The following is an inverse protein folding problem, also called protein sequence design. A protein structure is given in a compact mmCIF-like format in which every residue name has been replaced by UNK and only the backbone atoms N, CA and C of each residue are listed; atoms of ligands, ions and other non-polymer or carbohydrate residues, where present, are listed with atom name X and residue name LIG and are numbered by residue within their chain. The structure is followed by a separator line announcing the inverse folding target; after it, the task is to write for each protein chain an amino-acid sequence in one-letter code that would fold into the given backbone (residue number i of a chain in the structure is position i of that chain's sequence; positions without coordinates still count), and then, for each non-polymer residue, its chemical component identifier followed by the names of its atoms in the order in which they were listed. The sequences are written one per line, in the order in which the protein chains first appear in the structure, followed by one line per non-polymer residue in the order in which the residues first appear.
data_IF_562751135112
#
_entry.id   IF_562751135112
#
_cell.length_a   1.000
_cell.length_b   1.000
_cell.length_c   1.000
_cell.angle_alpha   90.00
_cell.angle_beta   90.00
_cell.angle_gamma   90.00
#
_symmetry.space_group_name_H-M   'P 1'
#
loop_
_entity.id
_entity.type
_entity.pdbx_description
1 polymer ?
#
# COMPACT_ATOMS: atom_id res chain seq x y z
N UNK A 1 13.77 -100.40 19.20
CA UNK A 1 13.36 -99.00 19.85
C UNK A 1 12.53 -98.05 18.60
N UNK A 2 12.03 -98.14 18.14
CA UNK A 2 11.42 -96.96 16.49
C UNK A 2 11.06 -95.59 17.40
N UNK A 3 10.92 -95.52 17.24
CA UNK A 3 9.99 -93.65 17.45
C UNK A 3 9.36 -93.16 16.22
N UNK A 4 7.49 -93.17 16.71
CA UNK A 4 7.01 -93.09 15.95
C UNK A 4 6.93 -91.23 15.18
N UNK A 5 7.17 -91.05 13.89
CA UNK A 5 6.98 -90.07 13.33
C UNK A 5 5.50 -89.18 13.87
N UNK A 6 5.54 -87.85 13.54
CA UNK A 6 4.43 -87.05 14.29
C UNK A 6 4.35 -86.95 12.58
N UNK A 7 2.79 -86.22 12.23
CA UNK A 7 2.15 -86.36 10.73
C UNK A 7 2.30 -84.53 11.01
N UNK A 8 2.67 -84.17 10.28
CA UNK A 8 2.89 -83.01 9.33
C UNK A 8 1.23 -82.10 8.93
N UNK A 9 0.78 -81.36 9.98
CA UNK A 9 -0.35 -80.72 9.89
C UNK A 9 0.22 -79.33 8.91
N UNK A 10 0.20 -79.29 7.26
CA UNK A 10 0.18 -78.53 6.78
C UNK A 10 -0.60 -77.64 7.20
N UNK A 11 -0.37 -76.28 7.53
CA UNK A 11 -1.22 -75.54 7.87
C UNK A 11 -1.84 -74.62 6.46
N UNK A 12 -3.31 -74.25 6.38
CA UNK A 12 -3.47 -74.20 4.92
C UNK A 12 -3.68 -72.69 5.67
N UNK A 13 -2.83 -71.81 4.63
CA UNK A 13 -3.22 -69.78 5.12
C UNK A 13 -4.12 -69.88 4.08
N UNK A 14 -4.94 -69.26 4.94
CA UNK A 14 -6.20 -69.17 4.63
C UNK A 14 -5.94 -68.02 3.49
N UNK A 15 -6.05 -68.09 1.95
CA UNK A 15 -6.12 -67.50 0.53
C UNK A 15 -6.82 -66.43 1.07
N UNK A 16 -6.30 -64.82 1.25
CA UNK A 16 -7.11 -63.42 1.59
C UNK A 16 -7.90 -63.51 0.10
N UNK A 17 -8.78 -63.64 0.43
CA UNK A 17 -10.18 -63.52 -0.92
C UNK A 17 -10.02 -61.99 -1.49
N UNK A 18 -9.36 -61.15 -2.31
CA UNK A 18 -9.63 -60.24 -2.67
C UNK A 18 -10.92 -59.79 -2.92
N UNK A 19 -11.29 -58.60 -2.45
CA UNK A 19 -12.33 -57.80 -2.68
C UNK A 19 -13.21 -58.21 -4.23
N UNK A 20 -14.14 -59.37 -4.40
CA UNK A 20 -14.83 -59.99 -5.50
C UNK A 20 -15.17 -58.51 -6.16
N UNK A 21 -14.21 -57.88 -7.22
CA UNK A 21 -15.17 -56.75 -7.68
C UNK A 21 -16.25 -57.10 -8.63
N UNK A 22 -17.74 -56.75 -8.63
CA UNK A 22 -18.86 -57.28 -9.16
C UNK A 22 -18.72 -56.16 -9.97
N UNK A 23 -19.18 -56.22 -11.31
CA UNK A 23 -19.93 -55.05 -12.27
C UNK A 23 -20.36 -53.68 -11.67
N UNK A 24 -21.00 -53.61 -10.78
CA UNK A 24 -21.69 -52.88 -10.36
C UNK A 24 -20.94 -52.11 -8.68
N UNK A 25 -19.66 -53.23 -8.50
CA UNK A 25 -18.57 -51.94 -7.41
C UNK A 25 -17.71 -51.20 -8.91
N UNK A 26 -17.80 -51.59 -9.93
CA UNK A 26 -16.72 -50.85 -11.05
C UNK A 26 -17.36 -49.47 -11.49
N UNK A 27 -18.92 -50.01 -11.70
CA UNK A 27 -19.63 -48.86 -11.82
C UNK A 27 -19.73 -47.68 -11.30
N UNK A 28 -19.95 -48.10 -9.78
CA UNK A 28 -19.69 -47.14 -8.75
C UNK A 28 -18.80 -46.50 -8.53
N UNK A 29 -17.55 -46.88 -8.79
CA UNK A 29 -16.30 -46.61 -8.67
C UNK A 29 -15.51 -45.68 -10.24
N UNK A 30 -16.31 -45.81 -11.05
CA UNK A 30 -15.71 -45.14 -12.43
C UNK A 30 -17.09 -44.00 -12.14
N UNK A 31 -17.94 -44.18 -11.63
CA UNK A 31 -18.93 -42.89 -11.61
C UNK A 31 -18.37 -42.28 -10.41
N UNK A 32 -17.42 -42.24 -8.98
CA UNK A 32 -16.89 -41.67 -7.99
C UNK A 32 -15.81 -40.88 -8.60
N UNK A 33 -14.81 -42.24 -9.78
CA UNK A 33 -13.97 -41.23 -10.09
C UNK A 33 -14.27 -40.02 -11.55
N UNK A 34 -15.28 -40.76 -12.17
CA UNK A 34 -15.77 -39.16 -12.67
C UNK A 34 -15.86 -38.01 -11.68
N UNK A 35 -16.86 -37.95 -10.82
CA UNK A 35 -17.70 -37.34 -10.11
C UNK A 35 -16.50 -36.12 -9.22
N UNK A 36 -15.00 -37.39 -9.10
CA UNK A 36 -13.97 -36.30 -8.65
C UNK A 36 -13.43 -35.70 -10.04
N UNK A 37 -13.05 -36.20 -10.16
CA UNK A 37 -12.40 -35.15 -11.72
C UNK A 37 -13.34 -33.99 -12.79
N UNK A 38 -14.46 -34.61 -12.07
CA UNK A 38 -15.30 -33.05 -12.42
C UNK A 38 -14.77 -32.16 -11.92
N UNK A 39 -14.92 -32.51 -10.33
CA UNK A 39 -14.86 -31.25 -9.12
C UNK A 39 -13.63 -31.06 -9.32
N UNK A 40 -12.58 -31.59 -9.36
CA UNK A 40 -11.39 -31.06 -9.61
C UNK A 40 -11.20 -30.14 -10.55
N UNK A 41 -11.91 -30.50 -12.11
CA UNK A 41 -11.99 -29.66 -13.24
C UNK A 41 -12.47 -28.02 -12.30
N UNK A 42 -13.47 -28.58 -12.39
CA UNK A 42 -14.54 -27.08 -12.12
C UNK A 42 -13.86 -26.33 -10.30
N UNK A 43 -12.93 -26.67 -9.70
CA UNK A 43 -12.27 -26.01 -8.89
C UNK A 43 -10.75 -25.50 -9.49
N UNK A 44 -10.30 -26.29 -10.43
CA UNK A 44 -9.36 -25.82 -11.38
C UNK A 44 -9.80 -24.35 -11.96
N UNK A 45 -10.97 -24.59 -13.15
CA UNK A 45 -11.75 -23.75 -13.79
C UNK A 45 -11.78 -22.50 -12.57
N UNK A 46 -12.58 -22.48 -11.49
CA UNK A 46 -12.47 -21.61 -10.62
C UNK A 46 -11.30 -20.68 -10.81
N UNK A 47 -9.77 -21.25 -9.56
CA UNK A 47 -8.87 -20.79 -9.44
C UNK A 47 -8.66 -20.13 -10.95
N UNK A 48 -8.58 -20.97 -12.09
CA UNK A 48 -8.09 -20.09 -13.28
C UNK A 48 -8.69 -19.10 -13.73
N UNK A 49 -10.35 -18.87 -13.09
CA UNK A 49 -11.10 -17.86 -13.42
C UNK A 49 -10.72 -16.80 -12.84
N UNK A 50 -10.49 -17.17 -11.60
CA UNK A 50 -9.92 -15.97 -10.57
C UNK A 50 -8.74 -15.70 -10.56
N UNK A 51 -7.62 -16.17 -11.87
CA UNK A 51 -6.72 -15.63 -12.24
C UNK A 51 -6.35 -14.75 -12.85
N UNK A 52 -7.53 -14.70 -14.20
CA UNK A 52 -7.60 -14.55 -15.38
C UNK A 52 -8.34 -12.58 -14.65
N UNK A 53 -9.23 -12.74 -14.26
CA UNK A 53 -9.85 -11.44 -13.63
C UNK A 53 -8.80 -10.60 -12.96
N UNK A 54 -8.09 -11.52 -12.19
CA UNK A 54 -7.13 -10.76 -11.21
C UNK A 54 -6.10 -9.74 -12.20
N UNK A 55 -5.96 -10.96 -13.88
CA UNK A 55 -4.67 -10.47 -14.81
C UNK A 55 -5.30 -9.36 -15.26
N UNK A 56 -6.79 -9.67 -15.67
CA UNK A 56 -7.34 -8.36 -16.42
C UNK A 56 -7.78 -7.28 -15.56
N UNK A 57 -8.04 -7.55 -14.21
CA UNK A 57 -7.80 -6.03 -13.90
C UNK A 57 -6.57 -4.94 -13.75
N UNK A 58 -5.22 -6.07 -13.26
CA UNK A 58 -3.80 -5.43 -13.02
C UNK A 58 -3.65 -5.02 -14.27
N UNK A 59 -4.12 -5.12 -15.72
CA UNK A 59 -3.75 -4.95 -17.07
C UNK A 59 -4.31 -3.78 -17.42
N UNK A 60 -5.51 -4.00 -17.20
CA UNK A 60 -6.33 -2.35 -17.33
C UNK A 60 -6.02 -1.36 -17.01
N UNK A 61 -5.04 -1.64 -14.97
CA UNK A 61 -4.91 -0.59 -14.22
C UNK A 61 -3.93 -0.29 -14.24
N UNK A 62 -2.59 -1.33 -15.38
CA UNK A 62 -1.32 -0.63 -15.69
C UNK A 62 -1.40 -0.10 -16.59
N UNK A 63 -2.41 -0.43 -17.80
CA UNK A 63 -2.59 0.45 -18.92
C UNK A 63 -3.05 2.18 -18.94
N UNK A 64 -4.08 2.07 -17.96
CA UNK A 64 -4.18 3.23 -17.69
C UNK A 64 -3.42 4.10 -16.61
N UNK A 65 -2.55 3.52 -15.40
CA UNK A 65 -1.81 3.86 -15.24
C UNK A 65 -0.78 4.50 -15.37
N UNK A 66 0.26 4.00 -16.23
CA UNK A 66 1.45 4.38 -17.31
C UNK A 66 0.69 5.80 -17.91
N UNK A 67 -0.24 5.83 -17.88
CA UNK A 67 -0.59 7.68 -18.96
C UNK A 67 -0.28 8.43 -17.35
N UNK A 68 -0.63 7.87 -16.47
CA UNK A 68 -0.97 9.10 -15.17
C UNK A 68 0.69 9.14 -14.72
N UNK A 69 1.60 8.54 -14.86
CA UNK A 69 3.44 8.80 -14.84
C UNK A 69 3.59 10.21 -16.16
N UNK A 70 2.77 10.54 -16.81
CA UNK A 70 2.72 11.53 -17.80
C UNK A 70 2.21 12.09 -17.48
N UNK A 71 2.94 13.79 -18.33
CA UNK A 71 2.19 15.02 -18.00
C UNK A 71 2.43 15.75 -19.64
N UNK A 72 1.18 16.56 -20.16
CA UNK A 72 1.28 17.35 -21.51
C UNK A 72 2.05 18.42 -21.00
N UNK A 73 3.27 18.54 -21.69
CA UNK A 73 3.97 19.94 -21.57
C UNK A 73 3.86 20.99 -22.79
N UNK A 74 3.78 22.17 -22.01
CA UNK A 74 4.11 23.53 -23.63
C UNK A 74 5.54 23.77 -23.30
N UNK A 75 6.40 23.79 -23.90
CA UNK A 75 7.84 24.46 -23.72
C UNK A 75 7.55 26.02 -24.52
N UNK A 76 7.97 26.87 -23.18
CA UNK A 76 8.38 27.78 -23.13
C UNK A 76 9.64 28.58 -22.67
N UNK A 77 10.39 29.23 -23.64
CA UNK A 77 11.51 30.21 -23.27
C UNK A 77 11.21 30.99 -22.34
N UNK A 78 11.76 31.67 -21.37
CA UNK A 78 11.79 32.77 -19.97
C UNK A 78 13.13 33.18 -20.63
N UNK A 79 13.11 34.61 -20.80
CA UNK A 79 14.13 34.77 -20.78
C UNK A 79 14.43 35.95 -19.77
N UNK A 80 14.91 35.54 -18.40
CA UNK A 80 14.78 36.31 -16.94
C UNK A 80 15.72 37.26 -16.80
N UNK A 81 16.96 38.25 -17.75
CA UNK A 81 17.12 38.84 -17.25
C UNK A 81 16.33 40.00 -18.18
N UNK A 82 15.25 39.78 -19.02
CA UNK A 82 13.90 41.13 -19.64
C UNK A 82 13.12 40.89 -18.40
N UNK A 83 12.89 40.11 -17.72
CA UNK A 83 11.66 40.12 -16.63
C UNK A 83 12.28 40.66 -15.74
N UNK A 84 13.31 41.36 -15.38
CA UNK A 84 13.59 41.92 -14.18
C UNK A 84 13.46 41.21 -12.54
N UNK A 85 13.73 39.73 -12.54
CA UNK A 85 13.18 39.07 -11.86
C UNK A 85 14.85 39.07 -11.17
N UNK A 86 15.21 39.03 -9.76
CA UNK A 86 16.12 38.75 -9.41
C UNK A 86 16.10 38.13 -7.94
N UNK A 87 17.51 37.41 -7.96
CA UNK A 87 17.86 36.29 -6.73
C UNK A 87 19.47 35.86 -7.09
N UNK A 88 19.61 35.87 -5.55
CA UNK A 88 20.85 35.25 -5.78
C UNK A 88 20.91 33.55 -5.17
N UNK A 89 22.05 32.85 -5.42
CA UNK A 89 21.84 31.26 -4.88
C UNK A 89 21.14 31.51 -3.23
N UNK A 90 21.25 31.95 -2.49
CA UNK A 90 20.83 32.19 -1.34
C UNK A 90 19.44 32.44 -0.96
N UNK A 91 18.75 33.63 -2.07
CA UNK A 91 17.79 33.51 -1.66
C UNK A 91 16.68 32.94 -2.60
N UNK A 92 17.48 32.15 -3.33
CA UNK A 92 16.48 31.38 -4.20
C UNK A 92 16.46 29.54 -3.74
N UNK A 93 17.55 29.60 -3.08
CA UNK A 93 17.61 28.23 -2.01
C UNK A 93 16.97 28.18 -1.16
N UNK A 94 16.44 29.33 -0.23
CA UNK A 94 15.49 29.41 0.76
C UNK A 94 14.17 28.91 1.01
N UNK A 95 13.85 28.54 2.17
CA UNK A 95 12.19 28.45 2.35
C UNK A 95 11.19 29.71 1.96
N UNK A 96 11.48 30.55 1.85
CA UNK A 96 10.70 31.66 1.12
C UNK A 96 11.14 31.93 0.02
N UNK A 97 11.67 31.39 -0.59
CA UNK A 97 12.04 31.16 -2.34
C UNK A 97 10.70 31.74 -3.12
N UNK A 98 9.86 30.66 -3.09
CA UNK A 98 8.69 30.33 -4.02
C UNK A 98 7.40 32.12 -3.58
N UNK A 99 7.73 32.24 -2.09
CA UNK A 99 7.37 33.34 -1.95
C UNK A 99 7.69 34.68 -2.54
N UNK A 100 8.88 34.30 -2.20
CA UNK A 100 9.45 35.95 -2.90
C UNK A 100 9.35 35.93 -4.51
N UNK A 101 9.39 34.77 -5.25
CA UNK A 101 9.27 34.74 -6.86
C UNK A 101 7.83 35.19 -7.23
N UNK A 102 6.64 34.58 -6.14
CA UNK A 102 5.51 35.09 -6.54
C UNK A 102 5.70 36.37 -6.24
N UNK A 103 5.76 37.36 -5.47
CA UNK A 103 5.48 38.72 -4.92
C UNK A 103 6.59 39.22 -6.24
N UNK A 104 8.06 38.93 -6.69
CA UNK A 104 8.26 39.52 -8.02
C UNK A 104 7.76 39.26 -9.07
N UNK A 105 6.65 38.87 -9.20
CA UNK A 105 5.89 38.54 -10.16
C UNK A 105 6.08 37.82 -11.87
N UNK A 106 6.69 36.49 -11.18
CA UNK A 106 7.35 35.21 -11.80
C UNK A 106 5.85 34.53 -12.61
N UNK A 107 4.68 34.33 -12.02
CA UNK A 107 3.33 33.98 -12.42
C UNK A 107 3.26 34.80 -13.97
N UNK A 108 3.29 36.42 -14.00
CA UNK A 108 2.86 37.18 -15.12
C UNK A 108 4.29 36.98 -15.67
N UNK A 109 5.65 37.28 -15.80
CA UNK A 109 6.22 37.04 -16.41
C UNK A 109 6.27 35.69 -17.37
N UNK A 110 5.79 34.46 -16.86
CA UNK A 110 5.41 33.02 -17.25
C UNK A 110 4.10 33.49 -17.96
N UNK A 111 3.25 34.00 -17.57
CA UNK A 111 1.98 34.26 -18.56
C UNK A 111 2.33 34.65 -19.82
N UNK A 112 3.14 36.00 -19.89
CA UNK A 112 3.57 37.38 -20.87
C UNK A 112 4.21 36.48 -21.81
N UNK A 113 5.26 35.54 -20.99
CA UNK A 113 6.74 34.37 -21.59
C UNK A 113 5.50 34.07 -22.78
N UNK A 114 5.00 33.42 -22.55
CA UNK A 114 3.64 32.24 -23.16
C UNK A 114 2.86 32.88 -23.96
N UNK A 115 2.25 34.35 -23.33
CA UNK A 115 1.71 34.44 -24.58
C UNK A 115 1.99 35.02 -25.60
N UNK A 116 3.26 35.35 -25.82
CA UNK A 116 4.22 35.96 -27.15
C UNK A 116 4.99 34.72 -28.01
N UNK A 117 4.93 33.41 -27.22
CA UNK A 117 5.59 32.43 -28.15
C UNK A 117 4.61 31.59 -28.86
N UNK A 118 3.51 31.40 -27.99
CA UNK A 118 2.15 30.58 -28.38
C UNK A 118 0.80 30.95 -29.07
N UNK A 119 0.81 32.39 -28.48
CA UNK A 119 -0.40 33.17 -28.47
C UNK A 119 -1.51 32.64 -27.37
N UNK A 120 -2.20 33.64 -27.10
CA UNK A 120 -3.72 34.09 -26.08
C UNK A 120 -3.97 32.72 -25.83
N UNK A 121 -4.63 32.32 -26.57
CA UNK A 121 -5.69 30.76 -26.91
C UNK A 121 -4.72 29.42 -26.06
N UNK A 122 -3.32 29.60 -26.75
CA UNK A 122 -2.36 27.98 -26.51
C UNK A 122 -2.04 28.89 -24.66
N UNK A 123 -1.20 30.14 -24.32
CA UNK A 123 -1.12 30.42 -22.87
C UNK A 123 -1.84 30.43 -21.67
N UNK A 124 -3.19 30.70 -21.87
CA UNK A 124 -4.74 30.53 -21.51
C UNK A 124 -4.78 28.71 -20.74
N UNK A 125 -3.61 27.88 -21.93
CA UNK A 125 -4.28 26.74 -21.08
C UNK A 125 -2.15 25.97 -20.64
N UNK A 126 -2.36 26.54 -20.11
CA UNK A 126 -0.83 26.52 -19.07
C UNK A 126 -1.47 26.06 -17.41
N UNK A 127 -1.33 25.43 -17.07
CA UNK A 127 -1.46 24.86 -15.60
C UNK A 127 -1.29 26.51 -14.59
N UNK A 128 -1.75 27.06 -14.04
CA UNK A 128 -1.81 28.44 -12.92
C UNK A 128 -0.82 27.91 -12.25
N UNK A 129 -0.36 26.65 -11.60
CA UNK A 129 0.61 26.36 -10.79
C UNK A 129 2.07 26.28 -11.96
N UNK A 130 1.81 26.42 -12.96
CA UNK A 130 3.74 26.05 -13.68
C UNK A 130 4.42 26.89 -13.39
N UNK A 131 4.64 28.12 -13.31
CA UNK A 131 5.61 29.08 -12.48
C UNK A 131 5.95 28.25 -11.21
N UNK A 132 5.65 27.58 -10.24
CA UNK A 132 6.58 26.52 -9.22
C UNK A 132 7.52 25.96 -9.54
N UNK A 133 7.17 25.40 -11.03
CA UNK A 133 7.86 23.99 -11.43
C UNK A 133 9.11 24.95 -11.96
N UNK A 134 9.14 26.20 -12.67
CA UNK A 134 10.52 26.62 -12.54
C UNK A 134 11.21 27.67 -11.23
N UNK A 135 10.15 27.73 -10.60
CA UNK A 135 10.49 27.99 -8.94
C UNK A 135 11.68 27.12 -8.51
N UNK A 136 11.23 26.27 -8.81
CA UNK A 136 12.02 24.55 -8.27
C UNK A 136 13.28 24.61 -8.68
N UNK A 137 13.15 24.87 -10.14
CA UNK A 137 14.14 24.35 -10.90
C UNK A 137 15.37 25.64 -10.71
N UNK A 138 14.60 26.81 -10.39
CA UNK A 138 15.64 27.58 -10.17
C UNK A 138 15.88 27.32 -8.82
N UNK A 139 15.46 27.12 -8.04
CA UNK A 139 16.34 26.15 -6.70
C UNK A 139 17.65 25.44 -7.02
N UNK A 140 17.04 24.59 -7.94
CA UNK A 140 18.17 23.47 -8.01
C UNK A 140 19.30 23.91 -8.96
N UNK A 141 19.14 25.06 -9.77
CA UNK A 141 20.14 25.69 -10.57
C UNK A 141 20.11 27.52 -10.33
N UNK A 142 20.76 27.83 -9.63
CA UNK A 142 20.55 29.52 -9.31
C UNK A 142 21.08 30.60 -10.54
N UNK A 143 21.87 30.03 -11.52
CA UNK A 143 22.47 30.40 -12.25
C UNK A 143 21.63 30.51 -13.82
N UNK A 144 20.64 30.02 -13.40
CA UNK A 144 19.13 29.77 -14.74
C UNK A 144 18.59 31.47 -15.00
N UNK A 145 18.86 32.02 -13.56
CA UNK A 145 18.32 33.77 -13.33
C UNK A 145 19.23 34.43 -14.19
N UNK A 146 20.31 33.90 -14.49
CA UNK A 146 21.11 35.03 -15.52
C UNK A 146 20.92 34.69 -16.98
N UNK A 147 20.50 33.95 -17.64
CA UNK A 147 20.16 33.35 -19.15
C UNK A 147 18.99 33.07 -19.70
N UNK A 148 18.38 33.23 -20.56
CA UNK A 148 17.17 32.97 -21.31
C UNK A 148 17.27 30.84 -21.07
N UNK A 149 16.05 30.68 -21.01
CA UNK A 149 16.03 29.23 -20.46
C UNK A 149 14.26 28.66 -20.79
N UNK A 150 14.64 27.16 -21.71
CA UNK A 150 13.29 26.65 -22.22
C UNK A 150 12.82 25.89 -21.39
N UNK A 151 11.47 26.17 -20.49
CA UNK A 151 10.89 25.16 -19.57
C UNK A 151 9.76 24.41 -19.93
N UNK A 152 9.47 23.17 -20.04
CA UNK A 152 8.16 22.42 -20.07
C UNK A 152 7.70 22.47 -19.03
N UNK A 153 6.48 23.27 -19.09
CA UNK A 153 5.12 23.36 -18.27
C UNK A 153 3.97 23.03 -18.39
N UNK A 154 3.82 22.62 -17.79
CA UNK A 154 2.15 21.68 -17.14
C UNK A 154 1.41 22.93 -17.79
N UNK A 155 0.09 21.80 -18.56
CA UNK A 155 -0.62 22.03 -19.17
C UNK A 155 -2.22 21.87 -18.60
N UNK A 156 -3.16 22.85 -18.70
CA UNK A 156 -4.51 22.02 -18.12
C UNK A 156 -4.76 20.70 -18.99
N UNK A 157 -5.84 20.12 -17.92
CA UNK A 157 -6.64 18.78 -17.96
C UNK A 157 -7.29 19.27 -19.53
N UNK A 158 -7.48 19.94 -19.98
CA UNK A 158 -8.72 20.13 -21.21
C UNK A 158 -7.40 20.12 -22.25
N UNK A 159 -6.52 20.88 -22.65
CA UNK A 159 -5.17 20.34 -23.39
C UNK A 159 -4.45 18.75 -23.46
N UNK A 160 -4.49 18.35 -22.07
CA UNK A 160 -3.64 17.08 -22.36
C UNK A 160 -4.40 16.20 -22.58
N UNK A 161 -6.06 16.31 -22.41
CA UNK A 161 -7.23 15.41 -22.99
C UNK A 161 -6.60 16.12 -24.46
N UNK A 162 -7.26 16.86 -25.28
CA UNK A 162 -7.42 17.24 -26.67
C UNK A 162 -6.01 16.50 -27.21
N UNK A 163 -4.83 16.73 -26.49
CA UNK A 163 -3.73 15.83 -27.19
C UNK A 163 -4.02 13.78 -27.11
N UNK A 164 -4.66 13.35 -26.88
CA UNK A 164 -5.38 12.19 -26.55
C UNK A 164 -6.53 12.48 -27.55
N UNK A 165 -6.94 13.05 -28.40
CA UNK A 165 -8.20 13.09 -28.85
C UNK A 165 -9.28 13.00 -28.11
N UNK A 166 -9.58 13.19 -27.42
CA UNK A 166 -10.59 13.79 -26.69
C UNK A 166 -10.74 14.76 -25.66
N UNK A 167 -12.53 15.32 -25.29
CA UNK A 167 -12.72 16.73 -24.76
C UNK A 167 -13.16 17.36 -26.01
N UNK A 168 -13.57 18.92 -25.82
CA UNK A 168 -14.14 19.47 -27.08
C UNK A 168 -13.01 19.46 -28.11
N UNK A 169 -13.52 19.83 -29.40
CA UNK A 169 -13.22 20.01 -30.50
C UNK A 169 -12.05 21.07 -31.23
N UNK A 170 -12.23 22.04 -30.22
CA UNK A 170 -11.42 23.13 -30.18
C UNK A 170 -10.01 23.15 -29.91
N UNK A 171 -9.93 21.78 -28.31
CA UNK A 171 -8.98 21.89 -27.67
C UNK A 171 -7.85 20.69 -28.15
N UNK A 172 -8.79 19.71 -29.07
CA UNK A 172 -8.04 18.41 -29.88
C UNK A 172 -7.23 19.49 -31.36
N UNK A 173 -8.12 20.60 -31.55
CA UNK A 173 -7.24 21.16 -33.07
C UNK A 173 -5.90 21.97 -32.64
N UNK A 174 -6.47 22.32 -31.26
CA UNK A 174 -4.99 23.37 -30.77
C UNK A 174 -4.20 22.07 -30.30
N UNK A 175 -4.53 21.45 -30.02
CA UNK A 175 -2.81 20.29 -29.03
C UNK A 175 -2.74 19.67 -30.12
N UNK A 176 -3.36 19.38 -31.32
CA UNK A 176 -3.01 18.87 -33.16
C UNK A 176 -1.78 19.74 -33.31
N UNK A 177 -2.55 20.97 -33.25
CA UNK A 177 -1.77 22.31 -33.77
C UNK A 177 -0.17 22.71 -33.18
N UNK A 178 -0.17 22.43 -31.91
CA UNK A 178 1.03 22.71 -30.67
C UNK A 178 1.86 21.52 -30.97
N UNK A 179 1.15 19.87 -31.24
CA UNK A 179 1.89 19.16 -31.08
C UNK A 179 2.66 19.02 -32.61
N UNK A 180 1.97 19.23 -33.97
CA UNK A 180 2.75 19.18 -35.23
C UNK A 180 4.23 20.26 -35.04
N UNK A 181 3.98 21.46 -34.15
CA UNK A 181 4.72 22.56 -33.94
C UNK A 181 6.01 22.57 -33.45
N UNK A 182 6.15 20.75 -32.99
CA UNK A 182 6.91 20.60 -31.83
C UNK A 182 6.70 21.37 -29.95
N UNK A 183 5.91 22.05 -29.60
CA UNK A 183 5.51 22.53 -28.83
C UNK A 183 5.29 22.14 -27.22
N UNK A 184 4.30 20.94 -27.98
CA UNK A 184 3.26 20.25 -26.72
C UNK A 184 3.68 18.70 -26.90
N UNK A 185 4.13 18.24 -25.91
CA UNK A 185 4.93 16.74 -25.74
C UNK A 185 4.03 16.32 -24.77
N UNK A 186 3.89 14.90 -24.70
CA UNK A 186 3.73 14.20 -23.37
C UNK A 186 5.33 13.80 -22.88
N UNK A 187 5.66 13.86 -21.49
CA UNK A 187 6.99 13.54 -21.07
C UNK A 187 6.90 12.74 -20.11
N UNK A 188 7.81 12.50 -19.28
CA UNK A 188 7.69 11.52 -17.87
C UNK A 188 7.06 12.50 -17.02
N UNK A 189 6.36 12.25 -16.34
CA UNK A 189 6.73 12.59 -15.07
C UNK A 189 7.32 12.27 -13.33
N UNK A 190 8.24 12.66 -13.67
CA UNK A 190 9.21 11.75 -12.70
C UNK A 190 8.75 12.62 -11.20
N UNK A 191 8.55 14.19 -11.62
CA UNK A 191 7.92 14.98 -10.59
C UNK A 191 6.79 14.52 -9.49
N UNK A 192 6.11 13.87 -10.33
CA UNK A 192 4.94 13.09 -9.83
C UNK A 192 5.37 12.11 -8.30
N UNK A 193 6.56 11.23 -8.47
CA UNK A 193 7.04 10.86 -7.41
C UNK A 193 7.42 11.88 -6.10
N UNK A 194 7.82 12.58 -6.60
CA UNK A 194 8.84 13.86 -5.74
C UNK A 194 7.72 14.88 -5.21
N UNK A 195 6.96 15.23 -5.55
CA UNK A 195 5.78 15.95 -5.46
C UNK A 195 4.71 15.27 -4.35
N UNK A 196 3.87 16.83 -3.75
CA UNK A 196 3.20 16.24 -2.72
C UNK A 196 1.64 16.75 -3.77
N UNK A 197 0.58 16.93 -2.51
CA UNK A 197 -0.98 17.27 -3.23
C UNK A 197 -0.73 18.86 -3.93
N UNK A 198 -1.46 19.01 -5.17
CA UNK A 198 -1.83 20.04 -5.90
C UNK A 198 -3.26 20.09 -6.48
N UNK A 199 -3.91 21.53 -6.60
CA UNK A 199 -5.07 21.42 -7.52
C UNK A 199 -5.34 20.87 -9.00
N UNK A 200 -4.22 21.22 -9.61
CA UNK A 200 -4.31 20.18 -10.82
C UNK A 200 -3.71 19.21 -10.64
N UNK A 201 -4.59 18.42 -11.72
CA UNK A 201 -3.81 16.98 -11.89
C UNK A 201 -2.74 16.94 -12.90
N UNK A 202 -2.14 18.08 -13.00
CA UNK A 202 -0.87 18.31 -14.05
C UNK A 202 0.46 18.37 -13.08
N UNK A 203 0.12 18.76 -12.07
CA UNK A 203 0.98 19.59 -11.11
C UNK A 203 1.15 18.19 -9.72
N UNK A 204 0.12 17.43 -9.37
CA UNK A 204 -0.02 16.78 -7.99
C UNK A 204 0.97 15.60 -8.48
N UNK A 205 1.41 15.26 -6.90
CA UNK A 205 2.59 14.66 -6.60
C UNK A 205 1.84 13.58 -5.35
N UNK A 206 2.99 12.27 -5.36
CA UNK A 206 2.28 11.48 -4.58
C UNK A 206 2.98 11.15 -3.35
N UNK A 207 4.13 12.12 -2.87
CA UNK A 207 5.17 11.82 -1.73
C UNK A 207 4.48 12.11 -0.57
N UNK A 208 3.83 13.18 -0.30
CA UNK A 208 3.11 13.44 0.57
C UNK A 208 2.21 12.69 1.34
N UNK A 209 1.55 11.93 0.45
CA UNK A 209 0.74 10.27 0.88
C UNK A 209 1.35 9.25 0.99
N UNK A 210 2.88 9.12 0.39
CA UNK A 210 3.63 8.14 0.66
C UNK A 210 4.05 8.19 1.80
N UNK A 211 4.79 9.20 2.14
CA UNK A 211 5.43 9.45 3.66
C UNK A 211 4.09 9.26 4.73
N UNK A 212 2.97 9.91 4.59
CA UNK A 212 1.93 9.98 5.34
C UNK A 212 1.92 8.60 5.55
N UNK A 213 1.74 7.70 4.99
CA UNK A 213 1.50 5.85 4.71
C UNK A 213 2.38 5.46 5.64
N UNK A 214 3.81 6.13 5.32
CA UNK A 214 5.04 4.83 6.09
C UNK A 214 4.68 5.77 7.14
N UNK A 215 5.33 6.77 7.82
CA UNK A 215 4.29 7.15 8.98
C UNK A 215 3.62 6.32 10.12
N UNK A 216 2.46 6.45 9.01
CA UNK A 216 1.27 5.82 9.84
C UNK A 216 1.32 4.37 10.32
N UNK A 217 2.18 3.68 9.31
CA UNK A 217 2.43 2.04 9.05
C UNK A 217 3.37 1.65 10.57
N UNK A 218 4.65 3.13 10.58
CA UNK A 218 5.53 2.94 11.35
C UNK A 218 5.23 2.79 12.83
N UNK A 219 4.05 3.77 13.38
CA UNK A 219 3.14 3.48 14.60
C UNK A 219 2.62 2.99 14.46
N UNK A 220 1.65 2.20 13.65
CA UNK A 220 0.80 0.84 13.97
C UNK A 220 1.55 -0.17 13.51
N UNK A 221 2.74 -0.51 13.71
CA UNK A 221 3.46 -1.51 13.53
C UNK A 221 4.01 -1.86 15.15
N UNK A 222 4.39 -0.74 15.42
CA UNK A 222 5.43 -0.61 17.06
C UNK A 222 4.41 -0.69 18.18
N UNK A 223 2.86 -0.14 17.90
CA UNK A 223 1.95 0.03 19.00
C UNK A 223 1.20 -2.07 18.65
N UNK A 224 1.09 -2.25 17.55
CA UNK A 224 0.37 -3.17 17.52
C UNK A 224 1.17 -4.83 17.76
N UNK A 225 2.03 -4.65 17.23
CA UNK A 225 3.20 -5.62 17.14
C UNK A 225 3.74 -6.09 18.73
N UNK A 226 4.48 -5.35 19.02
CA UNK A 226 5.11 -5.78 20.98
C UNK A 226 3.89 -6.21 21.55
N UNK A 227 2.18 -5.33 21.44
CA UNK A 227 1.27 -5.69 22.24
C UNK A 227 0.40 -6.71 21.86
N UNK A 228 0.62 -7.10 20.76
CA UNK A 228 0.00 -8.11 20.18
C UNK A 228 0.72 -9.62 20.69
N UNK A 229 2.33 -9.25 20.35
CA UNK A 229 3.19 -10.69 20.81
C UNK A 229 3.17 -10.83 22.05
N UNK A 230 3.32 -9.52 23.13
CA UNK A 230 3.20 -10.37 24.82
C UNK A 230 2.19 -10.98 25.26
N UNK A 231 0.81 -9.95 24.24
CA UNK A 231 -0.73 -10.58 24.81
C UNK A 231 -0.83 -12.15 24.43
N UNK A 232 -0.55 -12.59 23.26
CA UNK A 232 -0.53 -13.46 22.92
C UNK A 232 0.50 -14.90 23.75
N UNK A 233 1.68 -14.52 24.30
CA UNK A 233 2.76 -14.88 24.69
C UNK A 233 1.64 -15.14 26.26
N UNK A 234 1.39 -14.01 26.83
CA UNK A 234 0.79 -14.09 28.07
C UNK A 234 -0.43 -15.29 28.12
N UNK A 235 -1.24 -15.00 27.00
CA UNK A 235 -2.08 -16.11 27.33
C UNK A 235 -1.94 -17.25 26.82
N UNK A 236 -0.95 -17.56 25.96
CA UNK A 236 -0.82 -19.05 25.96
C UNK A 236 0.37 -19.53 27.19
N UNK A 237 0.59 -18.64 27.67
CA UNK A 237 2.22 -19.86 28.24
C UNK A 237 1.77 -19.15 30.12
N UNK A 238 1.24 -18.18 30.26
CA UNK A 238 1.10 -17.63 31.84
C UNK A 238 -0.13 -17.81 32.08
N UNK A 239 -1.20 -17.52 31.53
CA UNK A 239 -2.71 -17.04 31.94
C UNK A 239 -3.23 -18.15 32.59
N UNK A 240 -4.04 -18.26 33.40
CA UNK A 240 -4.72 -19.50 34.14
C UNK A 240 -5.96 -19.61 33.54
N UNK A 241 -5.89 -21.00 33.24
CA UNK A 241 -7.13 -21.79 32.82
C UNK A 241 -8.62 -21.46 33.59
N UNK A 242 -9.28 -19.83 33.26
CA UNK A 242 -10.66 -20.14 34.75
C UNK A 242 -11.36 -19.33 33.22
N UNK A 243 -12.61 -18.94 34.04
CA UNK A 243 -13.51 -17.81 33.20
C UNK A 243 -13.30 -16.50 32.09
N UNK A 244 -12.40 -15.80 33.16
CA UNK A 244 -11.55 -14.48 32.92
C UNK A 244 -11.01 -14.61 31.52
N UNK A 245 -10.04 -15.97 31.24
CA UNK A 245 -9.13 -16.03 30.50
C UNK A 245 -10.03 -16.00 29.14
N UNK A 246 -11.36 -16.95 29.49
CA UNK A 246 -12.10 -17.45 28.29
C UNK A 246 -13.00 -16.42 27.71
N UNK A 247 -13.13 -15.42 28.47
CA UNK A 247 -13.56 -14.37 28.11
C UNK A 247 -13.18 -13.08 27.48
N UNK A 248 -11.62 -13.02 27.68
CA UNK A 248 -10.73 -12.54 26.93
C UNK A 248 -10.44 -12.86 25.70
N UNK A 249 -10.16 -14.33 25.33
CA UNK A 249 -10.35 -14.71 24.40
C UNK A 249 -11.02 -14.73 23.11
N UNK A 250 -12.09 -14.76 23.98
CA UNK A 250 -13.47 -14.10 23.23
C UNK A 250 -13.91 -13.12 22.63
N UNK A 251 -13.52 -12.21 23.49
CA UNK A 251 -13.31 -10.85 23.24
C UNK A 251 -12.31 -10.12 22.21
N UNK A 252 -11.21 -10.41 22.09
CA UNK A 252 -10.07 -10.89 21.59
C UNK A 252 -10.51 -11.05 19.99
N UNK A 253 -11.07 -12.25 19.78
CA UNK A 253 -12.06 -12.99 18.60
C UNK A 253 -13.02 -11.76 18.20
N UNK A 254 -13.94 -11.07 18.96
CA UNK A 254 -14.87 -10.77 18.97
C UNK A 254 -15.00 -9.18 18.04
N UNK A 255 -13.66 -9.10 18.62
CA UNK A 255 -12.85 -7.34 18.64
C UNK A 255 -12.04 -7.65 17.09
N UNK A 256 -11.55 -9.08 16.47
CA UNK A 256 -11.08 -9.28 15.27
C UNK A 256 -12.48 -8.95 13.67
N UNK A 257 -13.37 -9.13 14.73
CA UNK A 257 -14.78 -9.39 13.49
C UNK A 257 -15.49 -8.04 13.52
N UNK A 258 -15.40 -7.14 14.60
CA UNK A 258 -15.79 -5.43 13.99
C UNK A 258 -15.42 -5.24 12.80
N UNK A 259 -16.38 -4.17 12.30
CA UNK A 259 -16.24 -3.28 11.14
C UNK A 259 -15.37 -2.52 11.52
N UNK A 260 -14.06 -2.15 10.31
CA UNK A 260 -13.06 -1.59 10.82
C UNK A 260 -13.44 0.24 10.60
N UNK A 261 -14.60 0.64 10.63
CA UNK A 261 -15.18 1.85 10.89
C UNK A 261 -15.49 2.22 12.38
N UNK A 262 -15.90 1.30 13.04
CA UNK A 262 -16.17 1.56 14.45
C UNK A 262 -14.75 1.95 15.11
N UNK A 263 -13.58 1.28 14.49
CA UNK A 263 -12.91 1.90 15.07
C UNK A 263 -12.14 3.36 14.52
N UNK A 264 -12.44 3.81 13.95
CA UNK A 264 -12.51 5.12 13.15
C UNK A 264 -13.52 5.92 14.11
N UNK A 265 -14.51 5.58 14.36
CA UNK A 265 -15.32 6.11 15.39
C UNK A 265 -14.68 6.33 16.81
N UNK A 266 -14.22 5.28 17.26
CA UNK A 266 -13.49 5.44 18.77
C UNK A 266 -11.98 5.89 18.50
N UNK A 267 -11.18 5.55 17.69
CA UNK A 267 -10.07 6.83 16.96
C UNK A 267 -10.98 8.70 17.15
N UNK A 268 -11.87 8.70 16.90
CA UNK A 268 -12.75 10.22 16.77
C UNK A 268 -12.90 10.43 18.09
N UNK A 269 -13.58 10.04 18.46
CA UNK A 269 -14.25 9.92 19.66
C UNK A 269 -12.85 10.03 20.97
N UNK A 270 -12.60 9.12 20.86
CA UNK A 270 -11.48 8.96 22.19
C UNK A 270 -9.92 9.62 22.05
N UNK A 271 -9.27 9.19 21.25
CA UNK A 271 -7.97 9.84 20.60
C UNK A 271 -7.71 11.13 20.40
N UNK A 272 -9.37 11.46 19.81
CA UNK A 272 -9.21 13.11 19.22
C UNK A 272 -9.61 13.87 20.30
N UNK A 273 -10.48 13.41 21.65
CA UNK A 273 -10.92 13.87 22.84
C UNK A 273 -9.56 14.35 23.33
N UNK A 274 -8.61 13.43 23.68
CA UNK A 274 -7.57 13.29 24.23
C UNK A 274 -5.83 14.06 23.75
N UNK A 275 -5.96 14.25 22.18
CA UNK A 275 -4.90 14.94 21.43
C UNK A 275 -6.16 16.04 20.44
N UNK A 276 -6.49 16.72 20.87
CA UNK A 276 -7.33 17.37 19.80
C UNK A 276 -6.81 18.50 18.75
N UNK A 277 -4.95 18.45 19.18
CA UNK A 277 -4.63 19.42 17.99
C UNK A 277 -3.32 18.33 17.21
N UNK A 278 -3.93 16.87 17.33
CA UNK A 278 -2.99 16.21 16.14
C UNK A 278 -4.30 15.18 15.35
N UNK A 279 -5.02 16.38 15.09
CA UNK A 279 -6.37 15.71 14.26
C UNK A 279 -5.49 15.83 12.51
N UNK A 280 -5.84 14.75 11.80
CA UNK A 280 -5.15 14.17 10.89
C UNK A 280 -3.51 13.90 10.76
N UNK A 281 -3.24 13.79 11.67
CA UNK A 281 -1.76 13.31 12.12
C UNK A 281 -1.35 11.89 11.93
N UNK A 282 -0.57 11.88 11.68
CA UNK A 282 0.33 9.98 11.23
C UNK A 282 -0.07 9.25 12.62
N UNK A 283 0.14 9.93 13.88
CA UNK A 283 0.02 8.77 14.81
C UNK A 283 -1.56 8.45 15.49
N UNK A 284 -2.54 9.88 15.24
CA UNK A 284 -3.45 9.38 15.50
C UNK A 284 -4.36 8.23 14.18
N UNK A 285 -3.39 8.20 13.42
CA UNK A 285 -3.95 7.03 12.31
C UNK A 285 -3.44 5.60 12.63
N UNK A 286 -2.38 5.80 13.20
CA UNK A 286 -1.58 5.03 13.40
C UNK A 286 -1.90 3.84 14.77
N UNK A 287 -2.53 4.71 15.68
CA UNK A 287 -2.50 4.62 16.93
C UNK A 287 -4.54 3.51 16.66
N UNK A 288 -5.27 3.87 15.60
CA UNK A 288 -6.21 3.74 15.30
C UNK A 288 -6.13 2.41 14.57
N UNK A 289 -5.35 2.69 13.86
CA UNK A 289 -5.42 1.18 12.79
C UNK A 289 -4.15 0.49 13.51
N UNK A 290 -3.74 0.53 14.67
CA UNK A 290 -3.07 -0.55 15.71
C UNK A 290 -4.19 -1.41 16.42
N UNK A 291 -4.70 -0.03 17.00
CA UNK A 291 -6.51 -1.34 17.55
C UNK A 291 -7.17 -2.59 16.50
N UNK A 292 -7.37 -1.93 15.44
CA UNK A 292 -7.56 -3.01 14.16
C UNK A 292 -6.67 -4.10 14.00
N UNK A 293 -5.52 -3.87 14.16
CA UNK A 293 -4.46 -4.63 13.59
C UNK A 293 -4.05 -6.25 14.96
N UNK A 294 -4.40 -5.53 16.09
CA UNK A 294 -3.41 -6.69 17.24
C UNK A 294 -4.39 -7.27 17.41
N UNK A 295 -5.52 -7.57 17.15
CA UNK A 295 -6.23 -8.94 17.67
C UNK A 295 -6.09 -9.76 16.60
N UNK A 296 -5.44 -9.35 14.94
CA UNK A 296 -5.29 -10.79 14.46
C UNK A 296 -3.58 -10.94 14.87
N UNK A 297 -2.57 -10.10 14.87
CA UNK A 297 -1.33 -9.89 16.03
C UNK A 297 -1.58 -11.55 17.30
N UNK A 298 -2.77 -10.77 17.78
CA UNK A 298 -2.62 -11.94 19.07
C UNK A 298 -3.40 -13.55 18.27
N UNK A 299 -4.24 -13.51 18.17
CA UNK A 299 -4.93 -14.50 17.30
C UNK A 299 -3.87 -15.63 16.70
N UNK A 300 -3.04 -15.25 15.33
CA UNK A 300 -1.95 -15.55 15.10
C UNK A 300 -0.75 -15.88 15.86
N UNK A 301 -0.15 -15.06 16.63
CA UNK A 301 0.23 -15.46 17.78
C UNK A 301 0.14 -16.85 18.59
N UNK A 302 -1.01 -16.74 19.30
CA UNK A 302 -1.24 -17.64 20.07
C UNK A 302 -1.55 -19.30 19.05
N UNK A 303 -2.25 -19.19 17.76
CA UNK A 303 -1.94 -19.99 17.10
C UNK A 303 0.13 -20.72 16.55
N UNK A 304 0.73 -19.85 16.49
CA UNK A 304 2.06 -19.95 16.47
C UNK A 304 2.66 -20.77 17.73
N UNK A 305 2.54 -20.16 18.98
CA UNK A 305 2.70 -20.70 20.19
C UNK A 305 2.27 -22.04 20.02
N UNK A 306 0.89 -22.24 19.95
CA UNK A 306 0.42 -23.66 20.61
C UNK A 306 0.71 -24.35 19.29
N UNK A 307 1.38 -24.45 17.88
CA UNK A 307 1.91 -25.07 17.21
C UNK A 307 3.44 -25.61 17.76
N UNK A 308 4.15 -24.91 18.27
CA UNK A 308 5.23 -25.61 19.17
C UNK A 308 5.05 -26.63 20.08
N UNK A 309 5.99 -28.17 19.46
CA UNK A 309 5.44 -29.19 20.35
C UNK A 309 5.90 -28.96 21.93
N UNK A 310 5.00 -29.81 22.41
CA UNK A 310 4.48 -29.85 24.33
C UNK A 310 6.76 -30.66 24.44
N UNK A 311 7.24 -31.39 23.58
CA UNK A 311 8.05 -32.06 23.98
C UNK A 311 9.29 -30.60 23.70
N UNK A 312 9.25 -29.98 23.73
CA UNK A 312 10.28 -28.66 23.46
C UNK A 312 10.31 -28.18 25.00
N UNK A 313 9.26 -28.19 25.73
CA UNK A 313 8.86 -27.30 26.49
C UNK A 313 9.61 -28.40 28.08
N UNK A 314 9.27 -29.18 27.70
CA UNK A 314 9.37 -30.62 28.42
C UNK A 314 11.09 -30.79 28.64
N UNK A 315 11.65 -31.09 27.17
CA UNK A 315 12.92 -31.30 27.45
C UNK A 315 13.82 -30.31 27.94
N UNK A 316 13.09 -29.04 27.54
CA UNK A 316 13.79 -27.74 28.47
C UNK A 316 14.14 -27.54 29.79
N UNK A 317 12.84 -28.12 30.35
CA UNK A 317 12.83 -27.87 31.70
C UNK A 317 13.09 -29.01 32.42
N UNK A 318 13.49 -30.30 31.88
CA UNK A 318 14.44 -31.52 32.00
C UNK A 318 15.74 -31.17 32.34
N UNK A 319 16.45 -30.61 31.45
CA UNK A 319 17.93 -30.00 31.54
C UNK A 319 18.00 -28.69 32.70
N UNK A 320 16.60 -28.31 32.97
CA UNK A 320 16.75 -27.21 34.45
C UNK A 320 16.61 -25.96 33.67
N UNK A 321 15.92 -25.72 32.92
CA UNK A 321 15.67 -24.63 32.53
C UNK A 321 14.45 -24.01 33.29
N UNK A 322 14.61 -22.34 33.73
CA UNK A 322 13.65 -22.27 34.09
C UNK A 322 12.32 -21.73 33.26
N UNK A 323 10.83 -21.83 33.95
CA UNK A 323 9.35 -21.39 32.88
C UNK A 323 10.09 -20.39 31.94
N UNK A 324 10.44 -19.19 32.61
CA UNK A 324 10.78 -18.17 31.52
C UNK A 324 12.03 -17.83 30.53
N UNK A 325 13.02 -18.91 30.81
CA UNK A 325 14.25 -19.20 29.99
C UNK A 325 13.33 -20.02 28.61
N UNK A 326 12.60 -21.12 29.25
CA UNK A 326 11.51 -22.19 28.05
C UNK A 326 10.83 -21.31 26.95
N UNK A 327 10.19 -20.06 27.51
CA UNK A 327 9.51 -19.47 26.99
C UNK A 327 9.95 -18.56 25.50
N UNK A 328 11.15 -17.86 26.54
CA UNK A 328 11.96 -16.98 25.85
C UNK A 328 12.67 -17.38 24.88
N UNK A 329 13.63 -18.06 25.28
CA UNK A 329 14.88 -19.10 24.82
C UNK A 329 14.17 -20.27 23.77
N UNK A 330 13.04 -20.99 23.92
CA UNK A 330 12.83 -22.11 23.34
C UNK A 330 11.15 -21.86 22.01
N UNK A 331 10.06 -21.25 23.01
CA UNK A 331 9.19 -21.41 22.54
C UNK A 331 9.19 -20.09 21.47
N UNK A 332 9.39 -18.70 22.18
CA UNK A 332 8.81 -17.55 21.26
C UNK A 332 9.59 -17.55 19.90
N UNK A 333 11.25 -17.81 19.94
CA UNK A 333 12.18 -18.28 18.27
C UNK A 333 11.16 -19.40 17.79
N UNK A 334 10.71 -20.33 17.81
CA UNK A 334 9.75 -21.05 17.19
C UNK A 334 8.52 -20.88 16.62
N UNK A 335 8.18 -19.74 17.80
CA UNK A 335 6.59 -19.49 17.54
C UNK A 335 7.00 -17.64 16.30
N UNK A 336 8.17 -17.26 16.80
CA UNK A 336 8.52 -16.17 15.68
C UNK A 336 7.85 -15.96 14.47
N UNK A 337 8.43 -17.08 13.76
CA UNK A 337 8.04 -16.54 12.19
C UNK A 337 6.45 -16.95 11.96
N UNK A 338 5.37 -17.79 13.11
CA UNK A 338 3.92 -17.55 12.46
C UNK A 338 3.52 -16.30 13.32
N UNK A 339 3.89 -15.60 14.52
CA UNK A 339 3.74 -14.43 14.64
C UNK A 339 4.04 -13.21 13.94
N UNK A 340 4.97 -13.14 12.61
CA UNK A 340 5.65 -12.05 11.88
C UNK A 340 4.47 -12.48 10.54
N UNK A 341 4.59 -13.69 10.47
CA UNK A 341 3.41 -14.01 9.09
C UNK A 341 1.78 -13.29 9.71
N UNK A 342 1.56 -13.43 10.57
CA UNK A 342 -0.38 -12.74 11.08
C UNK A 342 0.05 -11.53 11.48
N UNK A 343 1.03 -10.71 11.93
CA UNK A 343 1.64 -9.17 11.36
C UNK A 343 1.90 -8.51 9.93
N UNK A 344 2.30 -9.59 9.40
CA UNK A 344 2.21 -9.13 7.76
C UNK A 344 1.11 -9.05 7.37
N UNK A 345 0.20 -10.11 7.66
CA UNK A 345 -1.27 -10.05 6.85
C UNK A 345 -2.26 -8.73 7.83
N UNK A 346 -2.17 -8.86 8.96
CA UNK A 346 -2.65 -7.37 9.81
C UNK A 346 -2.06 -6.26 9.52
N UNK A 347 -0.55 -5.83 9.07
CA UNK A 347 -0.11 -4.60 8.15
C UNK A 347 -0.62 -4.63 6.81
N UNK A 348 -0.58 -5.71 5.73
CA UNK A 348 -1.16 -5.64 4.76
C UNK A 348 -2.51 -4.62 4.86
N UNK A 349 -3.54 -5.33 5.63
CA UNK A 349 -4.69 -5.27 5.98
C UNK A 349 -5.38 -4.09 6.24
N UNK A 350 -4.56 -3.10 7.14
CA UNK A 350 -4.13 -2.17 7.62
C UNK A 350 -3.92 -0.57 6.85
N UNK A 351 -3.00 -1.43 5.57
CA UNK A 351 -2.18 -0.18 4.63
C UNK A 351 -3.58 0.11 3.63
N UNK A 352 -4.31 -1.07 3.58
CA UNK A 352 -5.97 -0.55 2.84
C UNK A 352 -6.75 -0.27 2.92
N UNK A 353 -6.75 0.04 4.10
CA UNK A 353 -8.45 0.88 5.25
C UNK A 353 -8.12 2.46 5.11
N UNK A 354 -9.58 2.59 4.53
CA UNK A 354 -9.32 4.13 4.41
C UNK A 354 -10.69 4.53 5.23
N UNK A 355 -11.97 3.68 5.69
CA UNK A 355 -12.99 3.87 6.39
C UNK A 355 -12.81 4.89 8.14
N UNK A 356 -11.74 3.95 8.49
CA UNK A 356 -11.24 4.46 10.16
C UNK A 356 -10.60 5.60 9.63
N UNK A 357 -9.57 6.15 8.71
CA UNK A 357 -8.61 7.12 8.22
C UNK A 357 -9.55 8.40 7.98
N UNK A 358 -10.61 7.80 7.15
CA UNK A 358 -11.44 8.91 7.03
C UNK A 358 -12.36 9.62 8.13
N UNK A 359 -12.74 9.13 8.86
CA UNK A 359 -13.39 9.72 10.18
C UNK A 359 -12.35 10.42 11.28
N UNK A 360 -11.56 9.82 10.86
CA UNK A 360 -10.30 11.08 12.22
C UNK A 360 -9.85 11.96 11.30
N UNK A 361 -10.12 12.20 10.07
CA UNK A 361 -9.97 13.46 9.15
C UNK A 361 -8.70 13.64 8.51
N UNK A 362 -8.03 12.30 8.47
CA UNK A 362 -7.14 11.95 6.92
C UNK A 362 -7.60 12.62 5.94
N UNK A 363 -8.93 13.12 5.57
CA UNK A 363 -9.20 13.29 4.23
C UNK A 363 -8.86 15.07 4.13
N UNK A 364 -7.44 15.45 3.89
CA UNK A 364 -6.89 16.47 3.53
C UNK A 364 -6.71 16.89 2.13
N UNK A 365 -6.28 18.42 1.91
CA UNK A 365 -5.57 18.64 1.38
C UNK A 365 -3.88 18.53 1.49
N UNK A 366 -2.60 18.27 1.10
CA UNK A 366 -1.33 18.57 1.69
C UNK A 366 -0.62 18.61 0.91
N UNK A 367 -0.59 20.22 0.86
CA UNK A 367 1.21 20.52 0.00
C UNK A 367 2.16 20.45 -0.23
N UNK A 368 2.58 20.43 1.12
CA UNK A 368 3.66 19.84 1.74
C UNK A 368 4.14 18.39 2.42
N UNK A 369 5.14 17.81 2.65
CA UNK A 369 4.90 16.35 2.89
C UNK A 369 4.96 16.45 4.47
N UNK A 370 4.28 15.63 5.21
CA UNK A 370 4.43 16.08 6.90
C UNK A 370 6.12 15.56 7.24
N UNK A 371 6.43 16.74 8.23
CA UNK A 371 7.80 16.83 8.80
C UNK A 371 7.63 15.68 9.72
N UNK A 372 7.10 15.02 10.24
CA UNK A 372 7.21 13.84 11.47
C UNK A 372 5.44 13.51 11.59
N UNK A 373 5.62 12.96 12.85
CA UNK A 373 4.39 11.81 13.77
C UNK A 373 3.13 12.67 13.74
N UNK A 374 3.56 14.02 14.31
CA UNK A 374 2.19 15.09 14.08
C UNK A 374 1.99 16.01 13.34
N UNK A 375 2.17 16.15 12.25
CA UNK A 375 2.23 16.91 11.24
C UNK A 375 1.02 16.70 10.76
N UNK A 376 0.02 17.35 10.34
CA UNK A 376 -0.87 16.92 9.63
C UNK A 376 -0.74 16.45 8.04
N UNK A 377 -1.18 14.69 7.96
CA UNK A 377 -1.09 14.11 6.57
C UNK A 377 -2.07 13.60 6.06
N UNK A 378 -2.04 13.14 4.91
CA UNK A 378 -3.28 12.16 4.08
C UNK A 378 -2.21 10.84 3.47
N UNK A 379 -2.66 9.84 3.68
CA UNK A 379 -1.86 8.28 3.46
C UNK A 379 -2.48 7.98 1.77
N UNK A 380 -1.91 7.22 1.01
CA UNK A 380 -1.99 6.55 -0.04
C UNK A 380 -3.19 5.77 -0.44
N UNK A 381 -4.41 5.02 0.61
CA UNK A 381 -6.15 5.20 0.07
C UNK A 381 -6.33 6.13 0.17
N UNK A 382 -6.20 6.98 1.26
CA UNK A 382 -7.14 8.45 0.83
C UNK A 382 -7.14 9.38 -0.22
N UNK A 383 -5.30 9.42 -0.53
CA UNK A 383 -5.35 10.15 -1.41
C UNK A 383 -5.84 9.63 -2.96
N UNK A 384 -5.79 8.40 -3.00
CA UNK A 384 -6.64 7.36 -4.31
C UNK A 384 -8.02 7.93 -4.12
N UNK A 385 -8.40 8.16 -2.96
CA UNK A 385 -10.12 8.26 -2.52
C UNK A 385 -10.44 9.20 -2.87
N UNK A 386 -9.49 10.21 -2.41
CA UNK A 386 -9.68 11.81 -2.87
C UNK A 386 -9.85 12.28 -4.22
N UNK A 387 -9.11 11.57 -4.56
CA UNK A 387 -8.76 11.66 -6.57
C UNK A 387 -9.62 11.07 -7.01
N UNK A 388 -10.12 9.93 -6.59
CA UNK A 388 -11.41 9.56 -7.50
C UNK A 388 -12.66 10.38 -7.16
N UNK A 389 -12.60 11.21 -6.33
CA UNK A 389 -14.11 11.62 -6.62
C UNK A 389 -13.79 13.19 -7.02
N UNK A 390 -12.64 13.37 -7.76
CA UNK A 390 -12.56 14.88 -8.20
C UNK A 390 -13.27 15.07 -9.44
N UNK A 391 -13.65 15.92 -9.85
CA UNK A 391 -14.61 16.29 -10.90
C UNK A 391 -13.68 15.93 -12.52
N UNK A 392 -12.48 16.57 -12.45
CA UNK A 392 -11.43 17.05 -13.53
C UNK A 392 -10.86 15.26 -13.69
N UNK A 393 -11.21 15.02 -14.74
CA UNK A 393 -11.07 13.91 -15.43
C UNK A 393 -9.56 13.56 -15.59
N UNK A 394 -8.48 14.56 -15.54
CA UNK A 394 -7.25 14.81 -15.41
C UNK A 394 -6.83 13.30 -14.08
N UNK A 395 -7.72 13.70 -13.23
CA UNK A 395 -7.44 13.05 -12.01
C UNK A 395 -7.72 11.15 -12.02
N UNK A 396 -8.13 10.89 -12.89
CA UNK A 396 -8.65 9.36 -13.24
C UNK A 396 -7.18 8.67 -13.28
N UNK A 397 -6.58 9.13 -14.50
CA UNK A 397 -5.06 8.95 -14.71
C UNK A 397 -4.11 8.72 -13.55
N UNK A 398 -4.13 9.87 -12.67
CA UNK A 398 -3.30 10.30 -11.48
C UNK A 398 -3.50 8.93 -10.47
N UNK A 399 -4.83 8.76 -10.17
CA UNK A 399 -5.28 8.08 -9.47
C UNK A 399 -5.30 6.67 -10.10
N UNK A 400 -5.03 6.48 -11.10
CA UNK A 400 -4.49 5.19 -11.55
C UNK A 400 -3.02 4.57 -11.02
N UNK A 401 -2.26 6.00 -11.36
CA UNK A 401 -0.75 5.72 -11.20
C UNK A 401 -0.61 5.83 -9.48
N UNK A 402 -1.56 6.53 -8.77
CA UNK A 402 -1.51 6.52 -7.22
C UNK A 402 -1.40 5.07 -6.72
N UNK A 403 -2.63 4.39 -7.66
CA UNK A 403 -2.41 2.97 -7.12
C UNK A 403 -1.90 2.11 -7.40
N UNK A 404 -0.75 2.26 -8.82
CA UNK A 404 0.35 1.44 -8.99
C UNK A 404 1.47 1.45 -7.75
N UNK A 405 1.80 3.00 -7.19
CA UNK A 405 2.26 3.04 -6.50
C UNK A 405 1.53 2.69 -5.32
N UNK A 406 0.69 2.61 -4.59
CA UNK A 406 0.51 1.85 -3.18
C UNK A 406 0.54 0.13 -4.04
N UNK A 407 0.24 -0.48 -4.47
CA UNK A 407 0.89 -1.98 -4.78
C UNK A 407 2.24 -1.93 -5.10
N UNK A 408 2.99 -1.37 -5.25
CA UNK A 408 4.24 -1.20 -5.15
C UNK A 408 4.82 -1.05 -4.00
N UNK A 409 4.24 -0.40 -3.26
CA UNK A 409 4.86 0.09 -1.57
C UNK A 409 3.86 -1.77 -0.76
N UNK A 410 2.60 -1.60 -0.96
CA UNK A 410 3.00 -3.52 -0.65
C UNK A 410 3.46 -4.67 -0.21
N UNK A 411 3.91 -4.46 -2.00
CA UNK A 411 4.90 -5.46 -2.33
C UNK A 411 5.96 -5.27 -1.58
N UNK A 412 6.44 -3.91 -1.72
CA UNK A 412 8.02 -3.64 -0.76
C UNK A 412 7.60 -4.07 0.09
N UNK A 413 6.60 -3.35 1.47
CA UNK A 413 6.24 -4.03 2.54
C UNK A 413 6.92 -5.37 2.65
N UNK A 414 5.22 -6.07 2.20
CA UNK A 414 5.65 -7.28 2.47
C UNK A 414 6.83 -8.74 2.32
N UNK A 415 6.99 -8.03 1.06
CA UNK A 415 8.56 -8.53 0.55
C UNK A 415 9.98 -8.17 1.73
N UNK A 416 10.11 -7.26 2.35
CA UNK A 416 10.45 -6.63 3.25
C UNK A 416 10.40 -7.53 4.91
N UNK A 417 9.14 -7.77 5.11
CA UNK A 417 8.34 -8.81 6.11
C UNK A 417 8.96 -10.11 5.82
N UNK A 418 8.61 -10.09 4.61
CA UNK A 418 8.98 -11.99 4.13
C UNK A 418 10.72 -12.23 4.50
N UNK A 419 11.46 -11.37 4.05
CA UNK A 419 12.86 -11.53 4.10
C UNK A 419 13.07 -11.23 5.46
N UNK A 420 12.53 -10.36 6.77
CA UNK A 420 13.45 -10.65 8.18
C UNK A 420 12.57 -11.49 8.74
N UNK A 421 11.36 -12.49 8.01
CA UNK A 421 10.82 -13.28 8.84
C UNK A 421 11.91 -14.68 8.33
N UNK A 422 12.55 -14.63 6.74
CA UNK A 422 12.98 -15.76 6.83
C UNK A 422 14.40 -15.72 7.24
N UNK A 423 14.56 -14.76 7.65
CA UNK A 423 16.17 -14.32 7.92
C UNK A 423 16.21 -14.82 9.51
N UNK A 424 14.88 -15.13 10.22
CA UNK A 424 14.47 -15.01 12.05
C UNK A 424 14.28 -16.48 11.95
N UNK A 425 13.94 -17.34 10.81
CA UNK A 425 13.21 -18.60 10.86
C UNK A 425 14.45 -19.38 10.98
N UNK A 426 14.37 -19.54 12.03
CA UNK A 426 15.28 -21.18 12.57
C UNK A 426 14.79 -23.05 11.85
N UNK A 427 15.63 -23.08 11.21
CA UNK A 427 15.27 -24.72 10.43
C UNK A 427 15.96 -25.28 11.54
N UNK A 428 15.30 -26.00 11.63
CA UNK A 428 16.31 -27.43 12.85
C UNK A 428 16.02 -28.81 11.68
#
# INVERSE_FOLDING_TARGET
MSTPALPSVAATVPQQLGPTRTPAFEQRLAKRYRAERNFRLIGLGAVVFSVAVLVFLLGNMLANGIAGFQRAELAVTIDFPATGIEGDATSLTAPSAMQTLEMQGLPDAVAAAAEQQLGRDAAAEISPEAWRDIATALAEDPKAIARSETFHLPTTSALAAGLQGEGPPEMRTLAAKLAAEGKLARNWDWGFLARSDATSPQSVGIWGALKGSMLTMLVTLVLAFPVGVLSALYLEEYAPRNRWTDIIEVSISNLAAVPSIIFGLLGLSVFLALFPDLRSAPLIGGMTLALMTMPVIVISGRNAIKAVPPSIRDGALAIGASPVQVVFHHVLPLALPGMLTGTIIGMARALGETAPLLLIGMRIFVATPPADFSSPATVLPMQIFLWSDEIDRGFVERTSAAIIVLLVFLLAMNGLAIYLRNKFEKRW
#
